data_IF_568107040120
#
_entry.id   IF_568107040120
#
_cell.length_a   1.000
_cell.length_b   1.000
_cell.length_c   1.000
_cell.angle_alpha   90.00
_cell.angle_beta   90.00
_cell.angle_gamma   90.00
#
_symmetry.space_group_name_H-M   'P 1'
#
loop_
_entity.id
_entity.type
_entity.pdbx_description
1 polymer ?
#
# COMPACT_ATOMS: atom_id res chain seq x y z
N UNK A 1 -10.08 -68.99 27.72
CA UNK A 1 -9.79 -69.32 26.44
C UNK A 1 -10.92 -68.51 25.43
N UNK A 2 -11.19 -68.42 24.30
CA UNK A 2 -12.32 -68.20 23.41
C UNK A 2 -12.78 -66.36 23.78
N UNK A 3 -12.58 -65.71 22.78
CA UNK A 3 -13.63 -64.18 22.62
C UNK A 3 -15.29 -64.42 21.95
N UNK A 4 -15.80 -63.85 21.30
CA UNK A 4 -15.37 -62.47 20.92
C UNK A 4 -16.14 -61.35 20.73
N UNK A 5 -15.61 -60.40 20.07
CA UNK A 5 -16.47 -58.88 19.91
C UNK A 5 -17.55 -59.28 18.97
N UNK A 6 -18.50 -58.49 18.82
CA UNK A 6 -18.75 -57.05 18.19
C UNK A 6 -19.90 -55.98 19.34
N UNK A 7 -19.89 -55.31 18.57
CA UNK A 7 -19.80 -54.32 17.19
C UNK A 7 -19.79 -52.87 17.61
N UNK A 8 -19.31 -52.22 16.39
CA UNK A 8 -19.53 -51.43 15.21
C UNK A 8 -20.65 -49.82 15.99
N UNK A 9 -19.60 -48.48 16.22
CA UNK A 9 -20.63 -47.63 15.69
C UNK A 9 -19.63 -46.20 15.07
N UNK A 10 -19.82 -46.07 13.92
CA UNK A 10 -19.26 -44.73 13.55
C UNK A 10 -19.64 -43.64 13.93
N UNK A 11 -18.52 -42.52 13.81
CA UNK A 11 -19.10 -41.04 13.51
C UNK A 11 -18.22 -40.32 12.83
N UNK A 12 -18.44 -39.68 11.09
CA UNK A 12 -17.39 -39.50 10.62
C UNK A 12 -17.08 -38.07 10.52
N UNK A 13 -15.96 -37.72 11.36
CA UNK A 13 -15.42 -36.23 11.30
C UNK A 13 -14.72 -35.44 10.27
N UNK A 14 -15.68 -35.01 9.38
CA UNK A 14 -15.76 -34.43 8.01
C UNK A 14 -14.18 -33.51 8.14
N UNK A 15 -13.49 -33.18 8.80
CA UNK A 15 -12.49 -32.32 8.95
C UNK A 15 -11.81 -31.88 7.45
N UNK A 16 -12.30 -30.81 6.81
CA UNK A 16 -11.65 -30.18 5.75
C UNK A 16 -10.04 -30.25 5.39
N UNK A 17 -9.71 -30.36 4.49
CA UNK A 17 -8.31 -30.49 3.69
C UNK A 17 -7.53 -29.16 3.99
N UNK A 18 -6.68 -29.81 5.11
CA UNK A 18 -5.49 -29.13 5.32
C UNK A 18 -5.44 -27.85 4.21
N UNK A 19 -5.11 -26.20 4.16
CA UNK A 19 -5.20 -26.00 3.52
C UNK A 19 -3.71 -26.48 3.07
N UNK A 20 -3.15 -26.73 1.90
CA UNK A 20 -1.62 -27.03 1.06
C UNK A 20 -1.66 -25.86 0.97
N UNK A 21 -0.18 -25.27 1.56
CA UNK A 21 0.77 -24.58 1.92
C UNK A 21 1.52 -24.88 0.97
N UNK A 22 1.53 -24.95 -0.77
CA UNK A 22 2.20 -25.52 -1.53
C UNK A 22 3.09 -24.19 -2.05
N UNK A 23 4.35 -24.54 -1.12
CA UNK A 23 5.63 -23.38 -0.85
C UNK A 23 5.92 -23.01 -2.29
N UNK A 24 5.69 -21.89 -3.07
CA UNK A 24 6.06 -21.84 -4.26
C UNK A 24 7.33 -20.83 -4.30
N UNK A 25 8.02 -21.51 -5.11
CA UNK A 25 9.36 -20.86 -5.46
C UNK A 25 9.35 -19.50 -5.58
N UNK A 26 10.40 -18.27 -4.70
CA UNK A 26 10.22 -17.24 -4.72
C UNK A 26 10.48 -16.63 -6.21
N UNK A 27 10.86 -17.29 -7.14
CA UNK A 27 11.16 -16.87 -8.27
C UNK A 27 10.00 -16.72 -9.43
N UNK A 28 8.93 -17.97 -8.87
CA UNK A 28 7.56 -17.89 -9.81
C UNK A 28 7.01 -17.52 -8.72
N UNK A 29 6.95 -16.96 -7.64
CA UNK A 29 6.09 -15.60 -7.28
C UNK A 29 6.36 -14.31 -8.20
N UNK A 30 7.70 -13.98 -7.80
CA UNK A 30 8.08 -12.48 -8.79
C UNK A 30 8.03 -12.43 -9.96
N UNK A 31 7.75 -14.10 -10.37
CA UNK A 31 7.49 -13.94 -12.59
C UNK A 31 5.89 -14.11 -12.87
N UNK A 32 5.01 -14.48 -11.69
CA UNK A 32 3.75 -14.58 -11.72
C UNK A 32 3.47 -13.09 -11.35
N UNK A 33 3.71 -12.31 -10.37
CA UNK A 33 3.44 -10.71 -9.77
C UNK A 33 3.63 -10.60 -11.03
N UNK A 34 4.86 -10.12 -11.81
CA UNK A 34 5.36 -9.33 -13.26
C UNK A 34 4.19 -9.72 -14.07
N UNK A 35 3.90 -10.85 -14.68
CA UNK A 35 3.13 -11.09 -15.80
C UNK A 35 1.28 -10.71 -15.58
N UNK A 36 1.33 -10.93 -14.02
CA UNK A 36 -0.17 -10.25 -13.75
C UNK A 36 -0.30 -8.60 -13.84
N UNK A 37 0.58 -8.16 -13.90
CA UNK A 37 0.77 -6.55 -13.63
C UNK A 37 1.18 -5.99 -15.17
N UNK A 38 1.39 -6.81 -16.05
CA UNK A 38 1.87 -6.60 -16.91
C UNK A 38 0.37 -6.88 -18.07
N UNK A 39 -0.14 -7.88 -17.98
CA UNK A 39 -1.62 -8.56 -18.40
C UNK A 39 -2.35 -7.34 -17.95
N UNK A 40 -2.88 -7.15 -16.46
CA UNK A 40 -3.71 -6.02 -16.55
C UNK A 40 -3.39 -4.51 -16.92
N UNK A 41 -1.90 -3.91 -17.53
CA UNK A 41 -1.77 -3.00 -17.51
C UNK A 41 -2.08 -2.95 -19.44
N UNK A 42 -2.28 -4.14 -19.81
CA UNK A 42 -3.19 -4.15 -21.39
C UNK A 42 -4.84 -4.50 -21.47
N UNK A 43 -4.78 -5.41 -20.89
CA UNK A 43 -6.63 -5.92 -21.07
C UNK A 43 -7.31 -5.11 -19.83
N UNK A 44 -6.66 -4.61 -18.82
CA UNK A 44 -7.97 -4.32 -18.04
C UNK A 44 -8.66 -5.01 -17.22
N UNK A 45 -8.68 -6.32 -17.26
CA UNK A 45 -10.02 -7.42 -16.95
C UNK A 45 -9.61 -7.58 -15.38
N UNK A 46 -10.21 -7.14 -14.45
CA UNK A 46 -10.21 -7.12 -12.85
C UNK A 46 -10.99 -8.60 -12.29
N UNK A 47 -11.12 -9.49 -13.23
CA UNK A 47 -11.65 -10.71 -13.56
C UNK A 47 -10.32 -11.44 -13.13
N UNK A 48 -9.56 -11.55 -14.22
CA UNK A 48 -8.68 -12.62 -14.70
C UNK A 48 -7.62 -11.90 -13.36
N UNK A 49 -7.01 -10.45 -13.42
CA UNK A 49 -6.53 -9.98 -12.43
C UNK A 49 -6.65 -11.30 -10.90
N UNK A 50 -8.23 -10.73 -10.61
CA UNK A 50 -8.30 -11.46 -9.08
C UNK A 50 -8.06 -13.30 -9.43
N UNK A 51 -8.20 -13.75 -9.95
CA UNK A 51 -7.73 -15.60 -10.51
C UNK A 51 -6.76 -15.45 -10.56
N UNK A 52 -5.88 -14.84 -11.04
CA UNK A 52 -4.40 -14.69 -10.80
C UNK A 52 -3.19 -14.56 -9.21
N UNK A 53 -4.30 -13.96 -8.82
CA UNK A 53 -3.62 -13.27 -7.38
C UNK A 53 -4.41 -14.53 -6.51
N UNK A 54 -5.45 -15.46 -7.02
CA UNK A 54 -5.80 -16.18 -6.04
C UNK A 54 -5.24 -17.29 -6.30
N UNK A 55 -3.96 -17.75 -7.48
CA UNK A 55 -2.96 -18.69 -7.66
C UNK A 55 -1.81 -18.54 -6.95
N UNK A 56 -1.82 -17.24 -6.03
CA UNK A 56 -0.46 -16.91 -5.57
C UNK A 56 -0.49 -17.70 -3.97
N UNK A 57 0.78 -17.75 -3.43
CA UNK A 57 0.29 -18.32 -1.87
C UNK A 57 0.22 -16.81 -0.78
N UNK A 58 -1.17 -16.60 -0.56
CA UNK A 58 -1.57 -15.89 -0.11
C UNK A 58 -0.70 -14.85 1.15
N UNK A 59 -0.03 -15.86 1.90
CA UNK A 59 1.39 -14.91 3.03
C UNK A 59 2.09 -14.35 2.48
N UNK A 60 3.07 -14.74 0.90
CA UNK A 60 4.42 -14.07 0.62
C UNK A 60 3.90 -13.42 -0.78
N UNK A 61 2.81 -14.22 -1.58
CA UNK A 61 2.49 -13.51 -3.16
C UNK A 61 2.00 -11.85 -2.54
N UNK A 62 0.76 -12.02 -1.74
CA UNK A 62 0.20 -10.47 -1.64
C UNK A 62 1.29 -9.54 -1.43
N UNK A 63 1.77 -9.87 -0.52
CA UNK A 63 2.56 -8.42 -0.45
C UNK A 63 3.63 -8.45 -1.66
N UNK A 64 3.88 -9.47 -1.91
CA UNK A 64 5.31 -9.55 -2.86
C UNK A 64 4.34 -8.74 -4.33
N UNK A 65 3.51 -8.96 -4.77
CA UNK A 65 2.19 -8.13 -5.67
C UNK A 65 2.52 -6.50 -5.34
N UNK A 66 2.08 -6.47 -4.15
CA UNK A 66 2.43 -4.72 -3.91
C UNK A 66 3.74 -4.14 -3.95
N UNK A 67 4.80 -4.90 -3.40
CA UNK A 67 6.51 -4.50 -3.07
C UNK A 67 6.68 -4.39 -4.87
N UNK A 68 6.98 -5.55 -5.44
CA UNK A 68 7.03 -5.30 -6.96
C UNK A 68 6.62 -3.91 -8.00
N UNK A 69 4.80 -4.10 -7.48
CA UNK A 69 4.16 -3.28 -8.24
C UNK A 69 4.42 -1.36 -7.70
N UNK A 70 4.47 -1.48 -6.27
CA UNK A 70 4.65 0.06 -6.13
C UNK A 70 6.36 0.30 -6.29
N UNK A 71 7.27 -1.30 -6.45
CA UNK A 71 8.68 -0.39 -6.85
C UNK A 71 8.33 -0.25 -8.23
N UNK A 72 7.76 -0.91 -9.10
CA UNK A 72 7.61 -0.48 -10.18
C UNK A 72 7.29 1.33 -11.01
N UNK A 73 6.15 1.43 -9.55
CA UNK A 73 5.63 2.70 -9.97
C UNK A 73 6.67 4.21 -9.28
N UNK A 74 7.27 3.64 -8.30
CA UNK A 74 8.56 4.73 -8.00
C UNK A 74 9.58 4.51 -8.70
N UNK A 75 10.08 3.84 -9.50
CA UNK A 75 11.57 3.61 -9.98
C UNK A 75 10.62 3.98 -12.08
N UNK A 76 9.14 3.54 -12.00
CA UNK A 76 9.14 3.24 -13.19
C UNK A 76 8.63 4.66 -13.79
N UNK A 77 8.45 4.92 -15.25
CA UNK A 77 7.97 5.85 -16.17
C UNK A 77 6.45 6.07 -15.73
N UNK A 78 6.22 7.35 -15.71
CA UNK A 78 4.75 8.02 -15.91
C UNK A 78 3.81 6.89 -16.33
N UNK A 79 3.52 6.46 -17.87
CA UNK A 79 2.91 6.04 -18.24
C UNK A 79 2.35 4.49 -18.05
N UNK A 80 2.97 4.00 -16.62
CA UNK A 80 2.43 2.82 -16.37
C UNK A 80 2.02 3.08 -15.07
N UNK A 81 2.50 3.94 -14.28
CA UNK A 81 2.16 4.21 -12.88
C UNK A 81 0.70 4.29 -12.45
N UNK A 82 -0.08 5.03 -12.95
CA UNK A 82 -1.78 5.37 -12.87
C UNK A 82 -2.29 3.87 -12.94
N UNK A 83 -2.20 3.04 -14.06
CA UNK A 83 -2.45 1.76 -14.40
C UNK A 83 -2.01 0.94 -13.10
N UNK A 84 -0.77 0.60 -12.78
CA UNK A 84 -0.25 0.36 -12.09
C UNK A 84 -0.95 0.32 -10.16
N UNK A 85 -1.12 1.35 -10.04
CA UNK A 85 -1.50 2.35 -8.39
C UNK A 85 -3.15 1.63 -8.47
N UNK A 86 -3.88 2.15 -10.11
CA UNK A 86 -5.17 1.29 -10.07
C UNK A 86 -5.09 -0.44 -9.79
N UNK A 87 -4.50 -1.26 -9.97
CA UNK A 87 -4.07 -2.57 -10.16
C UNK A 87 -4.89 -2.97 -8.91
N UNK A 88 -3.92 -2.15 -7.79
CA UNK A 88 -3.33 -2.40 -6.36
C UNK A 88 -4.95 -2.20 -6.01
N UNK A 89 -5.73 -0.93 -6.11
CA UNK A 89 -6.58 -0.25 -5.56
C UNK A 89 -7.84 -1.25 -6.02
N UNK A 90 -8.11 -1.43 -6.94
CA UNK A 90 -8.87 -2.44 -7.65
C UNK A 90 -9.09 -3.91 -6.80
N UNK A 91 -7.78 -4.47 -6.49
CA UNK A 91 -7.45 -5.01 -5.81
C UNK A 91 -7.82 -5.24 -4.41
N UNK A 92 -8.00 -4.25 -3.69
CA UNK A 92 -8.02 -3.88 -2.36
C UNK A 92 -9.57 -3.90 -2.20
N UNK A 93 -10.46 -2.96 -3.10
CA UNK A 93 -11.84 -2.39 -3.27
C UNK A 93 -12.73 -4.45 -3.61
N UNK A 94 -12.00 -5.15 -4.75
CA UNK A 94 -12.44 -6.64 -4.69
C UNK A 94 -12.19 -7.26 -2.93
N UNK A 95 -11.59 -6.58 -2.38
CA UNK A 95 -11.40 -7.11 -0.82
C UNK A 95 -10.66 -8.36 -0.99
N UNK A 96 -9.60 -8.07 -1.51
CA UNK A 96 -8.37 -9.40 -2.11
C UNK A 96 -7.50 -9.12 -1.41
N UNK A 97 -6.67 -7.64 -1.54
CA UNK A 97 -5.80 -7.45 -0.79
C UNK A 97 -6.22 -6.75 0.47
N UNK A 98 -5.46 -6.78 1.39
CA UNK A 98 -5.64 -6.42 2.76
C UNK A 98 -4.69 -5.28 3.54
N UNK A 99 -4.94 -4.68 4.70
CA UNK A 99 -4.07 -3.17 4.75
C UNK A 99 -2.60 -4.32 5.74
N UNK A 100 -2.76 -4.96 6.07
CA UNK A 100 -0.89 -5.55 6.15
C UNK A 100 -0.70 -6.55 5.03
N UNK A 101 -1.04 -6.52 3.98
CA UNK A 101 -0.30 -7.14 2.46
C UNK A 101 -0.06 -5.55 2.08
N UNK A 102 -0.63 -4.58 2.24
CA UNK A 102 0.03 -3.48 1.84
C UNK A 102 1.06 -3.03 2.86
N UNK A 103 0.79 -3.16 4.22
CA UNK A 103 2.16 -2.46 5.03
C UNK A 103 3.36 -3.52 4.53
N UNK A 104 3.08 -4.81 4.37
CA UNK A 104 4.23 -5.62 4.70
C UNK A 104 4.74 -5.26 3.16
N UNK A 105 4.06 -4.79 2.06
CA UNK A 105 4.55 -4.76 0.57
C UNK A 105 5.55 -3.70 0.24
N UNK A 106 4.81 -2.59 1.43
CA UNK A 106 5.73 -1.03 1.27
C UNK A 106 6.71 -1.04 2.17
N UNK A 107 7.12 -1.78 3.07
CA UNK A 107 8.52 -1.69 3.72
C UNK A 107 9.45 -1.97 3.01
N UNK A 108 9.52 -2.81 2.19
CA UNK A 108 11.36 -2.97 1.16
C UNK A 108 11.31 -1.22 0.75
N UNK A 109 10.27 -1.00 -0.06
CA UNK A 109 10.70 0.21 -0.69
C UNK A 109 10.88 1.25 -0.11
N UNK A 110 9.75 1.48 1.28
CA UNK A 110 10.24 2.03 2.19
C UNK A 110 11.71 2.47 3.07
N UNK A 111 12.25 1.57 3.12
CA UNK A 111 13.59 0.90 4.12
C UNK A 111 14.74 1.06 2.62
N UNK A 112 14.46 1.27 1.40
CA UNK A 112 15.70 1.46 0.56
C UNK A 112 15.40 2.94 -0.74
N UNK A 113 13.77 3.33 0.13
CA UNK A 113 13.70 4.72 -0.58
C UNK A 113 14.21 5.90 -1.18
N UNK A 114 15.50 6.20 -0.22
CA UNK A 114 16.84 7.08 -0.37
C UNK A 114 17.86 6.33 -1.05
N UNK A 115 18.20 5.42 -1.20
CA UNK A 115 18.93 4.69 -2.18
C UNK A 115 18.08 4.97 -3.82
N UNK A 116 17.01 4.30 -3.68
CA UNK A 116 16.33 4.82 -4.80
C UNK A 116 16.31 6.14 -5.28
N UNK A 117 16.08 7.40 -4.40
CA UNK A 117 15.76 8.49 -4.67
C UNK A 117 17.63 9.20 -5.33
N UNK A 118 18.64 8.44 -5.08
CA UNK A 118 19.87 8.63 -6.14
C UNK A 118 19.78 8.73 -7.32
N UNK A 119 19.19 7.70 -7.68
CA UNK A 119 19.00 7.42 -9.25
C UNK A 119 17.94 7.87 -9.66
N UNK A 120 16.52 8.09 -9.02
CA UNK A 120 15.27 8.39 -9.41
C UNK A 120 14.93 9.67 -8.60
N UNK A 121 15.25 11.08 -8.96
CA UNK A 121 15.01 12.23 -8.45
C UNK A 121 13.71 12.58 -7.66
N UNK A 122 12.87 11.73 -8.48
CA UNK A 122 11.38 12.08 -8.09
C UNK A 122 11.06 11.27 -8.11
N UNK A 123 11.45 9.99 -6.75
CA UNK A 123 11.27 8.86 -6.21
C UNK A 123 9.91 9.32 -4.90
N UNK A 124 10.18 10.35 -4.30
CA UNK A 124 9.14 10.54 -3.15
C UNK A 124 7.77 10.91 -3.84
N UNK A 125 8.16 11.73 -5.45
CA UNK A 125 6.70 12.22 -5.65
C UNK A 125 6.09 11.11 -6.41
N UNK A 126 7.06 9.96 -7.04
CA UNK A 126 6.43 8.82 -7.55
C UNK A 126 5.74 8.13 -6.28
N UNK A 127 6.38 7.98 -5.35
CA UNK A 127 6.04 7.41 -4.10
C UNK A 127 4.21 8.41 -3.83
N UNK A 128 4.16 9.03 -3.97
CA UNK A 128 2.98 10.03 -3.31
C UNK A 128 2.13 9.53 -4.52
N UNK A 129 1.90 9.55 -5.49
CA UNK A 129 1.29 8.70 -6.58
C UNK A 129 0.49 7.35 -6.41
N UNK A 130 1.34 6.41 -5.56
CA UNK A 130 1.16 5.06 -5.05
C UNK A 130 0.44 5.98 -3.44
N UNK A 131 0.70 6.23 -2.86
CA UNK A 131 0.09 6.58 -1.55
C UNK A 131 -1.11 7.27 -1.61
N UNK A 132 -1.56 8.15 -2.41
CA UNK A 132 -2.34 9.24 -2.20
C UNK A 132 -4.10 7.80 -2.83
N UNK A 133 -3.76 7.40 -3.56
CA UNK A 133 -5.19 6.35 -3.26
C UNK A 133 -5.20 5.64 -2.47
N UNK A 134 -3.89 4.69 -1.76
CA UNK A 134 -4.01 3.88 -1.19
C UNK A 134 -4.32 4.58 0.15
N UNK A 135 -4.18 5.49 0.62
CA UNK A 135 -4.86 5.99 1.71
C UNK A 135 -5.83 6.74 1.26
N UNK A 136 -6.62 7.19 0.46
CA UNK A 136 -7.88 7.11 0.07
C UNK A 136 -9.27 6.13 0.58
N UNK A 137 -8.32 5.08 -0.17
CA UNK A 137 -8.84 3.26 0.04
C UNK A 137 -8.99 2.57 0.92
N UNK A 138 -8.16 3.33 2.15
CA UNK A 138 -7.56 2.70 3.58
C UNK A 138 -7.39 0.97 3.53
N UNK A 139 -5.82 0.98 1.91
CA UNK A 139 -5.24 -0.40 2.07
C UNK A 139 -4.24 0.16 2.99
N UNK A 140 -4.06 1.68 3.23
CA UNK A 140 -2.84 1.76 4.67
C UNK A 140 -2.90 2.61 5.20
N UNK A 141 -2.55 2.83 6.58
CA UNK A 141 -2.73 4.09 7.38
C UNK A 141 -1.43 5.17 7.34
N UNK A 142 -1.97 6.70 7.81
CA UNK A 142 -1.49 7.66 7.07
C UNK A 142 -0.26 7.80 8.60
N UNK A 143 -0.32 7.14 9.97
CA UNK A 143 0.34 7.04 10.91
C UNK A 143 1.62 6.00 10.52
N UNK A 144 0.64 5.03 10.15
CA UNK A 144 1.66 3.73 9.68
C UNK A 144 3.00 4.20 8.51
N UNK A 145 2.49 4.80 7.64
CA UNK A 145 3.45 5.59 6.72
C UNK A 145 4.27 6.56 7.47
N UNK A 146 4.40 7.43 8.44
CA UNK A 146 4.68 8.53 9.23
C UNK A 146 5.78 7.57 10.33
N UNK A 147 5.26 6.70 10.86
CA UNK A 147 6.14 5.83 11.59
C UNK A 147 7.28 4.59 11.07
N UNK A 148 6.39 4.44 9.99
CA UNK A 148 7.61 3.70 8.91
C UNK A 148 8.93 4.18 8.45
N UNK A 149 8.03 6.08 7.80
CA UNK A 149 9.30 6.96 7.66
C UNK A 149 10.80 7.18 8.43
N UNK A 150 9.77 7.36 9.69
CA UNK A 150 10.70 7.29 11.32
C UNK A 150 11.90 6.47 11.26
N UNK A 151 11.39 5.23 11.19
CA UNK A 151 12.07 3.62 11.73
C UNK A 151 13.22 3.72 10.61
N UNK A 152 12.66 4.12 9.01
CA UNK A 152 13.98 3.66 8.51
C UNK A 152 14.61 5.09 7.82
N UNK A 153 13.97 6.30 9.09
CA UNK A 153 14.95 7.28 8.90
C UNK A 153 14.63 8.12 7.80
N UNK A 154 13.70 8.09 6.67
CA UNK A 154 13.31 9.06 5.65
C UNK A 154 12.94 10.24 6.39
N UNK A 155 13.25 11.44 5.72
CA UNK A 155 12.42 12.84 6.25
C UNK A 155 11.12 12.88 5.57
N UNK A 156 10.46 12.47 7.27
CA UNK A 156 9.44 12.49 7.37
C UNK A 156 8.16 13.72 6.20
N UNK A 157 8.92 14.89 6.72
CA UNK A 157 8.00 16.23 6.32
C UNK A 157 8.01 15.69 4.84
N UNK A 158 8.97 15.18 4.26
CA UNK A 158 8.78 15.15 2.41
C UNK A 158 8.22 14.04 2.53
N UNK A 159 7.84 12.91 2.64
CA UNK A 159 7.33 12.05 2.94
C UNK A 159 5.48 12.23 2.98
N UNK A 160 5.57 12.83 4.09
CA UNK A 160 4.00 13.16 4.28
C UNK A 160 3.25 14.34 3.28
N UNK A 161 4.22 15.65 2.55
CA UNK A 161 4.00 16.22 2.05
C UNK A 161 3.57 15.75 0.18
N UNK A 162 4.56 14.42 0.27
CA UNK A 162 4.28 13.84 -1.32
C UNK A 162 2.66 12.93 -0.84
N UNK A 163 2.19 12.30 -0.16
CA UNK A 163 1.11 11.83 0.45
C UNK A 163 0.29 12.97 0.21
N UNK A 164 0.20 13.67 1.00
CA UNK A 164 -0.61 15.41 0.94
C UNK A 164 -0.94 15.69 -0.78
N UNK A 165 0.07 16.10 -1.12
CA UNK A 165 0.19 16.44 -2.71
C UNK A 165 -0.29 15.58 -3.69
N UNK A 166 -0.56 13.94 -2.80
CA UNK A 166 -1.41 12.92 -3.96
C UNK A 166 -2.62 13.00 -3.66
N UNK A 167 -3.07 13.16 -2.31
CA UNK A 167 -4.85 12.74 -1.53
C UNK A 167 -5.06 14.53 -2.18
N UNK A 168 -4.64 15.52 -2.64
CA UNK A 168 -5.14 16.92 -3.29
C UNK A 168 -5.44 16.83 -4.63
N UNK A 169 -4.60 16.49 -5.04
CA UNK A 169 -4.39 15.94 -6.64
C UNK A 169 -5.28 15.50 -7.40
N UNK A 170 -6.13 14.02 -6.27
CA UNK A 170 -6.72 12.98 -6.90
C UNK A 170 -8.25 13.27 -5.69
N UNK A 171 -8.04 13.96 -5.18
CA UNK A 171 -9.39 14.28 -4.42
C UNK A 171 -10.27 15.74 -3.79
N UNK A 172 -8.83 15.97 -4.45
CA UNK A 172 -9.29 17.81 -3.99
C UNK A 172 -9.12 18.46 -2.40
N UNK A 173 -9.19 19.83 -2.39
CA UNK A 173 -8.61 20.30 -0.74
C UNK A 173 -10.19 20.11 0.21
N UNK A 174 -11.27 20.09 0.31
CA UNK A 174 -12.01 19.40 1.02
C UNK A 174 -11.95 18.26 1.54
N UNK A 175 -11.74 17.55 0.29
CA UNK A 175 -11.70 15.24 0.68
C UNK A 175 -10.23 15.72 1.39
N UNK A 176 -8.83 16.27 1.06
CA UNK A 176 -8.04 16.13 1.85
C UNK A 176 -7.90 16.92 3.31
N UNK A 177 -8.74 17.91 3.20
CA UNK A 177 -8.74 18.34 4.66
C UNK A 177 -9.57 17.54 5.44
N UNK A 178 -10.70 17.08 4.82
CA UNK A 178 -11.15 15.68 6.09
C UNK A 178 -10.54 14.79 6.50
N UNK A 179 -9.96 14.20 5.29
CA UNK A 179 -9.15 13.29 5.58
C UNK A 179 -7.96 13.19 6.58
N UNK A 180 -7.17 14.72 6.81
CA UNK A 180 -6.19 15.45 7.40
C UNK A 180 -7.26 15.39 8.87
N UNK A 181 -8.30 15.76 8.80
CA UNK A 181 -9.16 16.28 10.26
C UNK A 181 -10.09 14.61 10.57
N UNK A 182 -10.28 13.28 10.14
CA UNK A 182 -10.65 11.96 10.27
C UNK A 182 -9.22 11.17 11.37
N UNK A 183 -7.79 11.41 10.17
CA UNK A 183 -6.64 10.85 10.81
C UNK A 183 -6.27 11.52 11.85
N UNK A 184 -6.60 12.85 12.73
CA UNK A 184 -6.24 13.56 13.60
C UNK A 184 -4.91 13.79 13.17
N UNK A 185 -4.70 13.91 11.53
CA UNK A 185 -3.29 14.36 11.36
C UNK A 185 -2.92 16.03 11.28
N UNK A 186 -1.51 16.54 11.84
CA UNK A 186 -1.43 17.57 12.20
C UNK A 186 -0.09 17.64 11.76
N UNK A 187 0.39 19.06 11.28
CA UNK A 187 1.99 19.48 10.99
C UNK A 187 2.95 18.62 12.08
N UNK A 188 2.66 18.81 13.29
CA UNK A 188 3.21 17.95 14.49
C UNK A 188 3.87 16.51 14.03
N UNK A 189 2.96 16.08 13.76
CA UNK A 189 3.26 14.81 13.05
C UNK A 189 4.25 14.82 12.24
N UNK A 190 4.74 15.82 11.68
CA UNK A 190 6.20 15.38 10.37
C UNK A 190 7.04 16.77 10.70
N UNK A 191 6.69 17.66 11.12
CA UNK A 191 7.82 18.99 11.35
C UNK A 191 8.26 18.75 12.97
N UNK A 192 9.35 19.31 12.81
CA UNK A 192 9.70 19.37 14.52
C UNK A 192 9.70 20.58 15.36
N UNK A 193 9.10 21.63 14.56
CA UNK A 193 8.44 23.10 15.38
C UNK A 193 7.39 23.71 14.67
N UNK A 194 6.70 24.01 15.13
CA UNK A 194 5.17 24.96 14.67
C UNK A 194 6.03 26.10 13.72
N UNK A 195 7.29 26.94 13.74
CA UNK A 195 7.88 27.62 13.19
C UNK A 195 8.21 27.08 11.46
N UNK A 196 8.77 25.32 11.76
CA UNK A 196 9.05 24.57 10.46
C UNK A 196 7.85 24.27 9.56
N UNK A 197 6.63 23.85 10.40
CA UNK A 197 4.92 23.83 9.97
C UNK A 197 4.87 24.90 9.22
N UNK A 198 4.31 26.41 9.72
CA UNK A 198 4.20 27.65 9.32
C UNK A 198 4.86 27.54 8.13
N UNK A 199 5.71 27.48 7.66
CA UNK A 199 6.93 27.87 6.53
C UNK A 199 6.86 26.90 5.43
N UNK A 200 6.39 25.57 5.60
CA UNK A 200 6.52 24.51 4.60
C UNK A 200 4.96 24.47 4.18
N UNK A 201 3.92 25.09 5.31
CA UNK A 201 3.00 25.53 4.85
C UNK A 201 2.57 26.61 3.75
N UNK A 202 3.20 27.49 4.26
CA UNK A 202 3.07 28.10 3.14
C UNK A 202 4.01 28.20 1.36
N UNK A 203 4.99 27.33 1.76
CA UNK A 203 5.98 26.56 0.43
C UNK A 203 4.80 25.79 -0.29
N UNK A 204 4.19 24.69 0.77
CA UNK A 204 2.79 24.30 0.04
C UNK A 204 1.72 24.27 -0.08
N UNK A 205 1.50 26.11 0.15
CA UNK A 205 -0.06 26.13 -0.18
C UNK A 205 -0.72 25.49 0.64
N UNK A 206 -0.72 24.98 1.44
CA UNK A 206 -1.57 23.53 2.24
C UNK A 206 -2.42 24.48 3.51
N UNK A 207 -3.17 25.53 3.04
CA UNK A 207 -3.74 26.32 4.28
C UNK A 207 -5.02 26.07 3.79
N UNK A 208 -5.79 25.43 3.04
CA UNK A 208 -6.88 24.80 2.70
C UNK A 208 -6.97 23.57 3.22
N UNK A 209 -6.02 22.53 3.63
CA UNK A 209 -5.99 21.34 4.48
C UNK A 209 -5.67 21.60 6.25
N UNK A 210 -5.10 22.72 6.43
CA UNK A 210 -4.94 22.94 7.43
C UNK A 210 -5.18 24.38 7.90
N UNK A 211 -5.99 24.96 7.60
CA UNK A 211 -6.63 26.08 7.71
C UNK A 211 -6.53 27.14 9.17
N UNK A 212 -6.71 26.18 10.26
CA UNK A 212 -5.99 26.82 11.53
C UNK A 212 -4.88 27.26 11.71
N UNK A 213 -3.68 27.23 10.88
CA UNK A 213 -1.95 27.40 10.77
C UNK A 213 -2.06 28.83 10.01
N UNK A 214 -3.17 28.79 9.02
CA UNK A 214 -3.30 29.93 8.48
C UNK A 214 -2.93 31.44 9.12
N UNK A 215 -1.91 32.53 8.31
CA UNK A 215 -1.63 33.67 9.14
C UNK A 215 -3.01 34.56 9.42
N UNK A 216 -3.53 34.88 10.24
CA UNK A 216 -4.18 36.49 10.11
C UNK A 216 -3.39 37.25 9.52
N UNK A 217 -4.22 37.84 8.38
CA UNK A 217 -3.88 39.39 7.26
C UNK A 217 -4.20 40.46 7.89
#
# INVERSE_FOLDING_TARGET
AGGPSPAAGGGGGGGAPPRRDFEMDPSVVDRKCKVMADEYLVNKDVGELVACLEELPATEGYPRLVDMTASRVVEGKAAEREGLVKMLVELARARRLTPPDFERGLLPLLEFLEDVAVDVPQAYDNLGDALGPFLLENCVGVHWVLETARRFRLPVAKVACAALDSVLRHAGPEIACNFCHQNQLRPSNFCASEAEARALLAEKNYWAIFPYMKPEG
#
